data_IF_397341725321
#
_entry.id   IF_397341725321
#
_cell.length_a   1.000
_cell.length_b   1.000
_cell.length_c   1.000
_cell.angle_alpha   90.00
_cell.angle_beta   90.00
_cell.angle_gamma   90.00
#
_symmetry.space_group_name_H-M   'P 1'
#
loop_
_entity.id
_entity.type
_entity.pdbx_description
1 polymer ?
#
# COMPACT_ATOMS: atom_id res chain seq x y z
N UNK A 1 -5.41 14.83 6.04
CA UNK A 1 -5.84 13.36 6.32
C UNK A 1 -5.02 12.57 5.45
N UNK A 2 -3.67 12.05 6.02
CA UNK A 2 -2.98 10.85 5.38
C UNK A 2 -3.09 9.97 4.19
N UNK A 3 -4.45 9.17 5.29
CA UNK A 3 -5.09 8.11 4.72
C UNK A 3 -6.27 8.25 3.69
N UNK A 4 -6.58 9.72 3.41
CA UNK A 4 -7.61 10.25 2.62
C UNK A 4 -6.55 10.21 1.59
N UNK A 5 -5.49 10.47 1.43
CA UNK A 5 -4.78 10.82 0.42
C UNK A 5 -4.00 9.41 -0.34
N UNK A 6 -3.98 8.96 0.51
CA UNK A 6 -3.82 7.01 0.23
C UNK A 6 -4.64 6.81 -0.42
N UNK A 7 -5.61 6.80 0.21
CA UNK A 7 -6.87 5.94 -0.62
C UNK A 7 -7.77 6.43 -1.67
N UNK A 8 -7.37 8.10 -2.10
CA UNK A 8 -7.27 7.79 -3.72
C UNK A 8 -5.89 7.57 -4.64
N UNK A 9 -4.62 7.53 -3.98
CA UNK A 9 -3.52 7.00 -4.85
C UNK A 9 -3.91 5.58 -5.00
N UNK A 10 -4.44 4.75 -3.67
CA UNK A 10 -5.03 3.31 -3.95
C UNK A 10 -5.45 2.67 -5.15
N UNK A 11 -6.41 3.42 -5.63
CA UNK A 11 -7.17 3.92 -6.84
C UNK A 11 -8.91 3.65 -6.19
N UNK A 12 -10.20 3.32 -7.38
CA UNK A 12 -11.15 3.94 -7.01
C UNK A 12 -12.05 3.10 -5.62
N UNK A 13 -11.78 1.94 -5.87
CA UNK A 13 -12.31 1.24 -4.26
C UNK A 13 -11.84 1.77 -3.34
N UNK A 14 -10.82 2.52 -3.12
CA UNK A 14 -10.32 3.09 -1.71
C UNK A 14 -10.42 4.20 -1.43
N UNK A 15 -10.74 4.90 -2.67
CA UNK A 15 -11.06 6.51 -2.99
C UNK A 15 -12.08 6.65 -1.89
N UNK A 16 -13.48 5.97 -1.80
CA UNK A 16 -14.37 6.29 -0.78
C UNK A 16 -14.21 5.16 0.30
N UNK A 17 -13.59 4.59 0.77
CA UNK A 17 -13.11 3.44 1.91
C UNK A 17 -12.42 4.77 3.30
N UNK A 18 -13.57 3.88 4.00
CA UNK A 18 -13.45 4.49 5.16
C UNK A 18 -12.09 3.98 5.69
N UNK A 19 -11.49 5.30 6.62
CA UNK A 19 -10.04 5.23 7.23
C UNK A 19 -9.35 3.61 7.97
N UNK A 20 -10.41 3.09 8.83
CA UNK A 20 -10.48 1.74 8.94
C UNK A 20 -10.35 0.51 8.15
N UNK A 21 -11.02 0.77 6.79
CA UNK A 21 -10.85 -0.02 5.72
C UNK A 21 -9.05 0.14 5.13
N UNK A 22 -9.00 1.32 4.62
CA UNK A 22 -7.38 1.30 4.48
C UNK A 22 -6.67 0.97 5.30
N UNK A 23 -6.57 1.58 6.43
CA UNK A 23 -6.00 0.58 7.43
C UNK A 23 -5.84 -1.01 7.33
N UNK A 24 -6.77 -1.77 7.29
CA UNK A 24 -6.86 -3.03 7.64
C UNK A 24 -6.39 -4.00 6.60
N UNK A 25 -6.63 -3.27 5.21
CA UNK A 25 -6.62 -3.46 3.74
C UNK A 25 -5.56 -3.26 3.34
N UNK A 26 -4.49 -2.20 3.56
CA UNK A 26 -3.44 -1.93 3.03
C UNK A 26 -2.32 -1.40 3.61
N UNK A 27 -2.48 -0.93 4.80
CA UNK A 27 -1.35 -0.42 5.52
C UNK A 27 -1.11 -1.70 7.04
N UNK A 28 -2.03 -1.86 7.07
CA UNK A 28 -1.41 -3.35 8.42
C UNK A 28 -1.51 -4.55 7.82
N UNK A 29 -0.52 -4.58 7.02
CA UNK A 29 -0.88 -6.10 6.09
C UNK A 29 0.40 -6.82 6.61
N UNK A 30 0.70 -8.20 6.46
CA UNK A 30 1.60 -9.05 6.67
C UNK A 30 2.56 -8.95 5.62
N UNK A 31 3.45 -7.80 5.64
CA UNK A 31 4.71 -8.01 4.81
C UNK A 31 6.15 -8.09 5.53
N UNK A 32 7.17 -8.95 4.40
CA UNK A 32 8.32 -9.00 5.18
C UNK A 32 9.70 -8.07 4.61
N UNK A 33 10.19 -7.32 5.36
CA UNK A 33 11.08 -6.00 5.09
C UNK A 33 12.46 -7.06 4.81
N UNK A 34 12.68 -6.51 3.51
CA UNK A 34 13.75 -6.95 3.24
C UNK A 34 14.76 -5.90 2.53
N UNK A 35 16.01 -5.84 2.77
CA UNK A 35 17.42 -4.88 3.00
C UNK A 35 18.56 -5.70 1.65
N UNK A 36 18.48 -4.82 0.63
CA UNK A 36 19.58 -5.61 -0.58
C UNK A 36 19.80 -4.31 -0.88
N UNK A 37 21.39 -3.92 -0.61
CA UNK A 37 22.81 -3.12 -0.65
C UNK A 37 22.02 -1.66 0.07
N UNK A 38 21.61 -0.53 -0.76
CA UNK A 38 20.89 0.21 -0.44
C UNK A 38 19.53 0.82 -0.31
N UNK A 39 19.07 -0.16 -1.01
CA UNK A 39 17.59 -1.00 -1.37
C UNK A 39 16.69 -1.21 -0.39
N UNK A 40 15.83 -0.64 0.34
CA UNK A 40 14.12 -1.34 0.68
C UNK A 40 13.91 -1.99 -0.44
N UNK A 41 13.55 -3.57 0.19
CA UNK A 41 12.20 -4.21 -0.72
C UNK A 41 11.02 -4.83 0.63
N UNK A 42 9.93 -4.92 -0.08
CA UNK A 42 9.10 -5.17 0.78
C UNK A 42 8.26 -6.18 -0.37
N UNK A 43 7.88 -7.87 1.05
CA UNK A 43 7.76 -8.58 0.22
C UNK A 43 6.28 -8.72 0.71
N UNK A 44 5.20 -8.62 0.03
CA UNK A 44 3.94 -8.70 -0.08
C UNK A 44 3.29 -10.23 -0.24
N UNK A 45 2.11 -10.52 0.38
CA UNK A 45 1.62 -12.08 0.33
C UNK A 45 1.41 -11.94 -0.85
N UNK A 46 1.64 -13.62 -0.78
CA UNK A 46 1.34 -14.21 -2.25
C UNK A 46 -0.28 -14.16 -2.32
N UNK A 47 -0.64 -14.05 -3.67
CA UNK A 47 -2.47 -13.80 -4.43
C UNK A 47 -2.98 -12.81 -3.04
N UNK A 48 -2.49 -11.72 -3.04
CA UNK A 48 -3.70 -10.92 -2.13
C UNK A 48 -3.91 -10.24 -3.21
N UNK A 49 -5.29 -10.24 -2.90
CA UNK A 49 -6.39 -9.27 -3.56
C UNK A 49 -6.07 -7.52 -3.43
N UNK A 50 -4.82 -6.89 -2.59
CA UNK A 50 -4.75 -5.42 -2.82
C UNK A 50 -3.59 -5.48 -3.36
N UNK A 51 -2.97 -6.56 -3.85
CA UNK A 51 -1.33 -6.04 -4.09
C UNK A 51 -1.77 -5.10 -5.28
N UNK A 52 -2.19 -4.47 -6.17
CA UNK A 52 -2.55 -3.41 -7.14
C UNK A 52 -2.17 -2.57 -6.26
N UNK A 53 -3.80 -2.14 -5.76
CA UNK A 53 -4.14 -0.78 -4.75
C UNK A 53 -2.33 -0.57 -4.23
N UNK A 54 -1.90 -1.27 -3.08
CA UNK A 54 -0.90 -1.22 -2.63
C UNK A 54 0.34 -0.55 -3.69
N UNK A 55 0.70 -1.38 -4.99
CA UNK A 55 1.78 -0.91 -5.71
C UNK A 55 1.25 0.43 -6.71
N UNK A 56 0.47 0.79 -6.60
CA UNK A 56 -0.03 2.11 -7.19
C UNK A 56 0.42 3.09 -5.95
N UNK A 57 0.49 3.03 -4.64
CA UNK A 57 0.20 3.88 -3.49
C UNK A 57 2.24 3.88 -3.42
N UNK A 58 2.92 2.65 -3.43
CA UNK A 58 4.09 2.52 -3.26
C UNK A 58 4.88 4.00 -4.71
N UNK A 59 4.68 3.22 -5.83
CA UNK A 59 5.10 3.53 -7.09
C UNK A 59 4.99 5.44 -6.60
N UNK A 60 3.72 5.98 -6.13
CA UNK A 60 3.54 7.49 -6.20
C UNK A 60 4.35 8.08 -5.32
N UNK A 61 4.76 6.87 -4.41
CA UNK A 61 5.55 7.65 -2.89
C UNK A 61 6.76 7.95 -3.30
N UNK A 62 7.22 6.43 -3.66
CA UNK A 62 8.74 6.37 -3.43
C UNK A 62 9.05 6.28 -4.93
N UNK A 63 8.60 6.59 -5.89
CA UNK A 63 9.47 7.50 -7.20
C UNK A 63 9.68 8.56 -7.15
N UNK A 64 9.36 9.25 -6.97
CA UNK A 64 9.39 10.57 -6.19
C UNK A 64 10.86 11.12 -5.66
#
# INVERSE_FOLDING_TARGET
NLTRALGTLAGDQFSRATTATIRARILNVPARVARSARKLRLRLPHRWTWTRAWHNIWTAVMTT
#
